data_IF_586946688609
#
_entry.id   IF_586946688609
#
_cell.length_a   1.000
_cell.length_b   1.000
_cell.length_c   1.000
_cell.angle_alpha   90.00
_cell.angle_beta   90.00
_cell.angle_gamma   90.00
#
_symmetry.space_group_name_H-M   'P 1'
#
loop_
_entity.id
_entity.type
_entity.pdbx_description
1 polymer ?
#
# COMPACT_ATOMS: atom_id res chain seq x y z
N UNK A 1 14.76 -8.61 -6.37
CA UNK A 1 15.95 -9.18 -5.81
C UNK A 1 16.31 -10.79 -6.20
N UNK A 2 17.11 -11.32 -6.62
CA UNK A 2 17.01 -12.82 -6.86
C UNK A 2 17.34 -13.31 -5.94
N UNK A 3 17.15 -14.71 -5.88
CA UNK A 3 17.51 -15.52 -4.36
C UNK A 3 18.87 -16.29 -4.93
N UNK A 4 19.81 -17.11 -4.30
CA UNK A 4 21.32 -17.71 -4.73
C UNK A 4 20.58 -18.42 -6.17
N UNK A 5 19.50 -19.03 -6.50
CA UNK A 5 19.12 -20.04 -7.66
C UNK A 5 18.92 -18.84 -8.89
N UNK A 6 18.55 -17.37 -9.10
CA UNK A 6 18.45 -16.82 -9.94
C UNK A 6 16.95 -16.92 -10.09
N UNK A 7 16.26 -17.34 -9.31
CA UNK A 7 14.76 -16.92 -9.24
C UNK A 7 14.32 -15.50 -8.01
N UNK A 8 13.27 -15.06 -8.94
CA UNK A 8 12.62 -14.17 -8.62
C UNK A 8 11.26 -14.41 -7.56
N UNK A 9 11.16 -14.06 -6.26
CA UNK A 9 9.69 -13.92 -5.52
C UNK A 9 8.60 -14.27 -6.45
N UNK A 10 7.70 -15.54 -6.46
CA UNK A 10 6.55 -14.86 -7.21
C UNK A 10 5.78 -14.16 -7.19
N UNK A 11 5.53 -13.97 -5.47
CA UNK A 11 4.65 -12.97 -5.41
C UNK A 11 4.86 -11.51 -5.17
N UNK A 12 6.10 -11.18 -5.69
CA UNK A 12 6.55 -9.81 -6.27
C UNK A 12 6.70 -9.73 -7.88
N UNK A 13 6.21 -8.51 -7.84
CA UNK A 13 6.01 -7.95 -9.50
C UNK A 13 6.89 -6.32 -9.46
N UNK A 14 7.04 -5.94 -10.50
CA UNK A 14 7.99 -4.36 -10.58
C UNK A 14 6.66 -3.70 -11.28
N UNK A 15 7.26 -2.55 -11.00
CA UNK A 15 6.58 -1.26 -10.91
C UNK A 15 7.69 0.18 -11.67
N UNK A 16 7.13 1.33 -12.96
CA UNK A 16 7.60 1.94 -13.07
C UNK A 16 7.34 3.40 -12.84
N UNK A 17 8.61 3.50 -11.72
CA UNK A 17 8.00 4.97 -11.12
C UNK A 17 9.22 6.16 -12.01
N UNK A 18 8.84 7.60 -12.22
CA UNK A 18 9.77 8.16 -12.51
C UNK A 18 10.79 7.43 -13.47
N UNK A 19 10.23 6.90 -14.84
CA UNK A 19 11.46 5.77 -15.45
C UNK A 19 12.18 5.10 -15.15
N UNK A 20 12.11 4.88 -13.99
CA UNK A 20 12.86 3.58 -13.16
C UNK A 20 11.93 2.11 -13.02
N UNK A 21 12.55 1.20 -13.37
CA UNK A 21 12.23 -0.01 -12.81
C UNK A 21 12.27 -0.13 -11.40
N UNK A 22 11.22 -0.90 -10.13
CA UNK A 22 11.63 -1.10 -8.76
C UNK A 22 11.25 -2.24 -9.10
N UNK A 23 11.80 -3.36 -8.19
CA UNK A 23 11.14 -4.70 -8.18
C UNK A 23 11.06 -5.03 -6.56
N UNK A 24 9.94 -5.47 -5.75
CA UNK A 24 9.76 -5.62 -4.55
C UNK A 24 8.41 -5.33 -4.47
N UNK A 25 8.48 -5.51 -2.96
CA UNK A 25 7.08 -5.41 -2.14
C UNK A 25 7.03 -3.40 -1.26
N UNK A 26 5.51 -3.57 -1.42
CA UNK A 26 5.01 -2.08 -0.60
C UNK A 26 4.66 -2.43 0.93
N UNK A 27 4.87 -1.09 1.64
CA UNK A 27 3.97 -1.45 2.72
C UNK A 27 3.24 -0.49 2.88
N UNK A 28 2.02 -1.07 3.62
CA UNK A 28 0.58 -0.25 3.48
C UNK A 28 0.59 -0.22 5.01
N UNK A 29 0.20 0.84 5.74
CA UNK A 29 0.42 1.53 7.55
C UNK A 29 -0.73 2.68 7.74
N UNK A 30 -1.38 1.81 8.54
CA UNK A 30 -2.48 2.88 9.04
C UNK A 30 -2.40 3.36 10.67
N UNK A 31 -1.83 4.67 10.74
CA UNK A 31 -1.46 5.57 11.80
C UNK A 31 -2.37 6.13 12.34
N UNK A 32 -2.97 5.95 13.56
CA UNK A 32 -3.76 7.08 14.15
C UNK A 32 -2.83 8.37 14.33
N UNK A 33 -3.74 8.65 13.77
CA UNK A 33 -3.20 10.83 13.44
C UNK A 33 -3.38 11.66 14.84
N UNK A 34 -3.61 10.84 15.98
CA UNK A 34 -3.74 11.85 16.89
C UNK A 34 -2.87 11.43 17.76
N UNK A 35 -2.17 10.29 18.16
CA UNK A 35 -1.34 9.37 18.76
C UNK A 35 -0.48 8.62 18.03
N UNK A 36 0.10 9.04 17.06
CA UNK A 36 1.29 8.36 16.18
C UNK A 36 1.01 6.26 16.27
N UNK A 37 0.41 5.81 16.92
CA UNK A 37 0.38 4.68 16.96
C UNK A 37 -0.16 3.77 15.46
N UNK A 38 0.88 3.18 15.27
CA UNK A 38 0.10 2.16 13.90
C UNK A 38 -0.62 1.15 14.10
N UNK A 39 -1.89 1.33 13.93
CA UNK A 39 -2.91 -0.13 14.14
C UNK A 39 -3.26 -0.85 13.16
N UNK A 40 -2.89 -0.35 11.97
CA UNK A 40 -2.92 -1.87 10.68
C UNK A 40 -1.60 -1.81 9.80
N UNK A 41 -1.29 -2.70 9.24
CA UNK A 41 -0.31 -2.70 8.39
C UNK A 41 -0.62 -4.05 7.34
N UNK A 42 -0.51 -3.72 6.29
CA UNK A 42 -0.21 -4.91 5.33
C UNK A 42 0.75 -4.70 3.98
N UNK A 43 1.09 -5.44 3.14
CA UNK A 43 2.09 -5.45 2.22
C UNK A 43 1.34 -6.03 1.10
N UNK A 44 2.02 -5.62 -0.14
CA UNK A 44 2.29 -5.97 -1.62
C UNK A 44 2.95 -5.62 -2.24
N UNK A 45 2.84 -6.66 -3.76
CA UNK A 45 4.02 -6.32 -4.78
C UNK A 45 3.76 -4.97 -5.18
N UNK A 46 5.42 -4.52 -5.34
CA UNK A 46 5.02 -2.93 -5.71
C UNK A 46 4.16 -2.66 -6.90
N UNK A 47 3.77 -3.18 -7.44
CA UNK A 47 2.60 -2.80 -8.73
C UNK A 47 1.60 -2.65 -8.23
N UNK A 48 1.02 -2.83 -6.95
CA UNK A 48 -0.33 -2.90 -6.41
C UNK A 48 -0.52 -1.55 -6.55
N UNK A 49 -2.08 -1.10 -6.81
CA UNK A 49 -2.19 0.18 -6.81
C UNK A 49 -2.63 0.22 -5.28
N UNK A 50 -2.51 1.64 -4.47
CA UNK A 50 -2.11 1.76 -3.09
C UNK A 50 -3.64 2.05 -2.89
N UNK A 51 -4.45 2.45 -3.58
CA UNK A 51 -6.75 2.62 -3.23
C UNK A 51 -6.61 1.05 -3.16
N UNK A 52 -6.65 0.03 -3.41
CA UNK A 52 -6.69 -1.09 -3.35
C UNK A 52 -6.78 -2.05 -1.97
N UNK A 53 -6.23 -1.10 -1.01
CA UNK A 53 -5.45 -1.62 0.04
C UNK A 53 -6.22 -0.33 1.03
N UNK A 54 -7.06 0.23 1.01
CA UNK A 54 -7.40 1.35 1.78
C UNK A 54 -8.57 1.00 3.03
N UNK A 55 -9.27 -0.19 2.28
CA UNK A 55 -10.02 -1.05 3.26
C UNK A 55 -9.47 -1.73 4.70
N UNK A 56 -8.08 -2.05 4.07
CA UNK A 56 -7.42 -2.93 4.90
C UNK A 56 -7.11 -1.81 5.88
N UNK A 57 -6.70 -0.49 5.79
CA UNK A 57 -5.98 0.26 6.25
C UNK A 57 -6.72 0.87 7.89
N UNK A 58 -7.98 0.83 7.47
CA UNK A 58 -9.41 1.61 7.98
C UNK A 58 -9.91 0.52 9.09
N UNK A 59 -10.92 1.11 9.60
CA UNK A 59 -11.88 0.91 10.54
C UNK A 59 -13.48 1.05 10.43
N UNK A 60 -13.04 2.14 9.25
CA UNK A 60 -14.55 2.61 9.38
C UNK A 60 -15.13 3.93 10.65
N UNK A 61 -14.19 4.05 11.21
CA UNK A 61 -14.73 4.95 12.57
C UNK A 61 -14.06 6.59 12.36
N UNK A 62 -13.49 6.30 11.49
CA UNK A 62 -12.60 7.79 10.90
C UNK A 62 -12.90 8.81 10.74
N UNK A 63 -12.96 10.25 11.85
CA UNK A 63 -13.37 10.99 11.23
C UNK A 63 -12.78 12.19 9.82
N UNK A 64 -11.76 11.88 10.16
CA UNK A 64 -11.24 11.90 8.81
C UNK A 64 -9.76 10.88 8.39
N UNK A 65 -9.00 11.25 7.35
CA UNK A 65 -7.94 10.32 6.73
C UNK A 65 -7.26 11.64 6.37
N UNK A 66 -6.09 11.31 6.36
CA UNK A 66 -4.76 11.66 5.31
C UNK A 66 -3.98 10.66 4.94
N UNK A 67 -4.03 10.75 3.65
CA UNK A 67 -3.43 10.16 2.90
C UNK A 67 -2.43 10.86 1.45
N UNK A 68 -1.87 9.75 0.70
CA UNK A 68 -1.21 10.34 -0.57
C UNK A 68 -1.63 10.25 -1.44
N UNK A 69 -1.01 10.82 -2.78
CA UNK A 69 -1.94 10.88 -3.96
C UNK A 69 -2.28 9.55 -4.94
N UNK A 70 -1.48 8.28 -4.04
CA UNK A 70 -1.92 6.99 -4.06
C UNK A 70 -3.46 6.61 -4.01
N UNK A 71 -3.72 7.11 -3.23
CA UNK A 71 -5.41 6.91 -2.98
C UNK A 71 -6.59 8.08 -2.86
N UNK A 72 -5.99 8.51 -3.76
CA UNK A 72 -6.56 9.37 -4.54
C UNK A 72 -8.31 8.41 -5.35
N UNK A 73 -9.13 9.18 -5.13
CA UNK A 73 -10.74 8.31 -5.53
C UNK A 73 -11.28 7.52 -4.34
N UNK A 74 -10.36 6.95 -3.01
CA UNK A 74 -11.55 6.48 -1.88
C UNK A 74 -12.71 7.28 -1.50
N UNK A 75 -12.71 8.32 -1.93
CA UNK A 75 -14.02 8.94 -1.47
C UNK A 75 -15.10 8.33 -2.34
N UNK A 76 -14.80 7.56 -3.65
CA UNK A 76 -15.78 7.42 -3.99
C UNK A 76 -15.98 5.61 -4.11
N UNK A 77 -15.10 5.01 -3.30
CA UNK A 77 -15.11 3.31 -2.87
C UNK A 77 -16.80 3.55 -2.07
N UNK A 78 -17.36 2.61 -1.97
CA UNK A 78 -18.55 2.13 -1.30
C UNK A 78 -18.44 1.52 -0.35
N UNK A 79 -17.41 0.56 -0.53
CA UNK A 79 -16.59 -0.56 0.35
C UNK A 79 -15.33 0.50 1.65
N UNK A 80 -15.48 1.73 1.54
CA UNK A 80 -14.65 2.51 2.62
C UNK A 80 -15.96 3.65 3.07
#
# INVERSE_FOLDING_TARGET
>A
TKNKTGERDPEMHQTKKGNQWHFGMKAHIGVDARTGLTHSFTTTAANEHDLNQADQLLHGEEAFILADAGYRGAEKRDEL
#
